data_IF_229393720911
#
_entry.id   IF_229393720911
#
_cell.length_a   1.000
_cell.length_b   1.000
_cell.length_c   1.000
_cell.angle_alpha   90.00
_cell.angle_beta   90.00
_cell.angle_gamma   90.00
#
_symmetry.space_group_name_H-M   'P 1'
#
loop_
_entity.id
_entity.type
_entity.pdbx_description
1 polymer ?
#
# COMPACT_ATOMS: atom_id res chain seq x y z
N UNK A 1 -42.94 0.46 25.85
CA UNK A 1 -43.57 1.66 25.96
C UNK A 1 -44.53 1.38 24.72
N UNK A 2 -46.01 2.17 25.68
CA UNK A 2 -46.89 1.87 24.25
C UNK A 2 -46.92 2.92 23.27
N UNK A 3 -47.71 2.39 21.91
CA UNK A 3 -47.07 3.79 21.14
C UNK A 3 -47.59 4.88 20.93
N UNK A 4 -48.92 5.53 22.23
CA UNK A 4 -48.95 6.35 22.58
C UNK A 4 -48.11 7.12 23.67
N UNK A 5 -47.12 6.59 24.23
CA UNK A 5 -45.58 6.88 24.98
C UNK A 5 -44.98 7.52 24.17
N UNK A 6 -44.92 6.56 23.06
CA UNK A 6 -43.93 7.26 22.09
C UNK A 6 -43.85 8.37 21.61
N UNK A 7 -44.87 8.92 21.05
CA UNK A 7 -45.72 9.96 20.55
C UNK A 7 -45.62 11.76 21.57
N UNK A 8 -45.77 11.12 22.91
CA UNK A 8 -45.48 11.99 24.05
C UNK A 8 -43.99 12.11 24.48
N UNK A 9 -43.23 11.82 23.79
CA UNK A 9 -41.72 12.14 24.51
C UNK A 9 -40.85 12.35 23.16
N UNK A 10 -39.73 13.25 23.62
CA UNK A 10 -38.89 13.97 22.66
C UNK A 10 -38.12 12.43 21.68
N UNK A 11 -38.82 12.73 20.36
CA UNK A 11 -38.07 11.24 19.26
C UNK A 11 -36.76 11.85 19.17
N UNK A 12 -36.27 10.95 18.72
CA UNK A 12 -34.54 10.58 18.26
C UNK A 12 -34.69 9.85 17.28
N UNK A 13 -34.87 10.53 16.01
CA UNK A 13 -35.43 9.50 14.66
C UNK A 13 -33.36 9.17 14.06
N UNK A 14 -33.94 8.11 13.82
CA UNK A 14 -32.50 7.48 12.61
C UNK A 14 -33.26 7.97 11.16
N UNK A 15 -32.38 8.66 10.17
CA UNK A 15 -33.43 8.68 8.56
C UNK A 15 -32.73 7.56 8.33
N UNK A 16 -32.89 7.05 7.23
CA UNK A 16 -32.30 6.36 6.43
C UNK A 16 -32.85 6.38 4.85
N UNK A 17 -31.75 6.80 3.87
CA UNK A 17 -31.80 7.20 2.70
C UNK A 17 -32.20 8.27 2.75
N UNK A 18 -32.73 9.32 1.83
CA UNK A 18 -32.25 10.66 1.18
C UNK A 18 -31.69 12.17 2.43
N UNK A 19 -30.95 12.62 2.49
CA UNK A 19 -29.98 13.30 3.70
C UNK A 19 -31.14 14.22 3.87
N UNK A 20 -32.14 14.68 2.78
CA UNK A 20 -33.41 16.04 2.60
C UNK A 20 -33.88 15.66 4.06
N UNK A 21 -34.73 14.59 4.20
CA UNK A 21 -35.50 14.25 5.64
C UNK A 21 -34.79 14.50 6.81
N UNK A 22 -32.97 14.46 7.28
CA UNK A 22 -32.52 14.28 8.08
C UNK A 22 -32.53 15.80 8.04
N UNK A 23 -32.03 16.95 7.49
CA UNK A 23 -31.83 18.14 7.01
C UNK A 23 -33.16 18.86 7.35
N UNK A 24 -34.50 18.53 6.97
CA UNK A 24 -35.60 18.87 7.15
C UNK A 24 -35.97 19.05 8.63
N UNK A 25 -35.51 17.53 9.31
CA UNK A 25 -35.88 17.64 10.34
C UNK A 25 -34.81 18.33 11.54
N UNK A 26 -33.39 18.80 11.11
CA UNK A 26 -32.39 19.48 11.55
C UNK A 26 -32.90 20.79 11.83
N UNK A 27 -33.59 21.25 10.95
CA UNK A 27 -34.15 22.58 10.78
C UNK A 27 -35.05 22.99 11.15
N UNK A 28 -36.25 21.92 12.00
CA UNK A 28 -37.20 21.95 12.59
C UNK A 28 -36.38 22.16 14.27
N UNK A 29 -35.78 21.34 14.40
CA UNK A 29 -34.77 21.60 15.63
C UNK A 29 -34.93 20.35 16.44
N UNK A 30 -35.11 18.96 15.46
CA UNK A 30 -34.96 17.40 16.06
C UNK A 30 -33.60 16.98 15.98
N UNK A 31 -33.10 16.44 17.43
CA UNK A 31 -31.83 15.68 17.31
C UNK A 31 -32.23 14.33 16.31
N UNK A 32 -31.47 14.24 15.54
CA UNK A 32 -31.69 13.50 14.05
C UNK A 32 -30.18 12.75 13.68
N UNK A 33 -30.76 11.34 13.78
CA UNK A 33 -28.87 10.57 12.90
C UNK A 33 -29.10 10.51 11.99
N UNK A 34 -28.69 10.80 10.82
CA UNK A 34 -28.54 10.12 9.74
C UNK A 34 -27.45 9.39 9.62
N UNK A 35 -28.17 8.09 9.41
CA UNK A 35 -27.38 6.91 9.04
C UNK A 35 -27.04 6.83 7.01
N UNK A 36 -25.96 6.99 7.12
CA UNK A 36 -25.13 7.03 6.07
C UNK A 36 -25.35 5.32 5.08
N UNK A 37 -26.24 5.23 4.81
CA UNK A 37 -27.08 4.07 3.88
C UNK A 37 -26.36 3.87 2.54
N UNK A 38 -26.26 2.70 2.01
CA UNK A 38 -25.98 2.45 0.45
C UNK A 38 -26.71 1.05 0.34
N UNK A 39 -27.47 0.90 -0.81
CA UNK A 39 -28.02 -0.39 -1.42
C UNK A 39 -26.91 -1.32 -1.69
N UNK A 40 -26.56 -2.70 -1.38
CA UNK A 40 -25.71 -3.53 -1.49
C UNK A 40 -25.14 -3.31 -3.05
N UNK A 41 -24.00 -3.61 -3.02
CA UNK A 41 -23.36 -3.41 -4.83
C UNK A 41 -23.62 -2.24 -5.24
N UNK A 42 -23.96 -1.31 -4.42
CA UNK A 42 -24.38 0.30 -4.93
C UNK A 42 -25.91 0.35 -5.88
N UNK A 43 -26.41 -0.92 -5.49
CA UNK A 43 -27.70 -1.09 -6.87
C UNK A 43 -27.63 -1.49 -7.60
N UNK A 44 -26.47 -1.89 -8.12
CA UNK A 44 -26.42 -2.71 -9.39
C UNK A 44 -26.79 -4.36 -9.74
N UNK A 45 -27.53 -4.68 -10.63
CA UNK A 45 -28.05 -5.90 -10.42
C UNK A 45 -27.55 -6.81 -10.74
N UNK A 46 -26.49 -7.10 -11.38
CA UNK A 46 -25.49 -8.31 -11.75
C UNK A 46 -24.61 -8.30 -10.27
N UNK A 47 -24.12 -7.37 -9.48
CA UNK A 47 -23.62 -7.10 -8.27
C UNK A 47 -24.44 -8.03 -6.80
N UNK A 48 -25.88 -6.99 -7.06
CA UNK A 48 -26.88 -8.10 -5.92
C UNK A 48 -27.20 -9.48 -6.63
N UNK A 49 -26.87 -9.77 -7.71
CA UNK A 49 -27.49 -10.98 -7.80
C UNK A 49 -25.75 -12.15 -7.52
N UNK A 50 -24.65 -11.61 -7.79
CA UNK A 50 -23.53 -12.40 -7.82
C UNK A 50 -23.20 -11.92 -5.67
N UNK A 51 -23.67 -11.19 -5.50
CA UNK A 51 -23.49 -11.49 -3.80
C UNK A 51 -24.68 -12.84 -3.46
N UNK A 52 -26.04 -12.74 -3.93
CA UNK A 52 -27.13 -13.43 -3.61
C UNK A 52 -26.64 -15.11 -3.87
N UNK A 53 -25.87 -15.58 -4.89
CA UNK A 53 -24.92 -16.64 -5.41
C UNK A 53 -24.14 -16.88 -4.01
N UNK A 54 -23.29 -15.94 -4.07
CA UNK A 54 -22.54 -16.37 -2.75
C UNK A 54 -22.55 -16.82 -1.40
N UNK A 55 -23.77 -15.70 -0.89
CA UNK A 55 -24.46 -15.60 0.33
C UNK A 55 -25.02 -17.28 0.44
N UNK A 56 -25.70 -17.83 -0.50
CA UNK A 56 -26.28 -19.22 -0.38
C UNK A 56 -25.46 -20.10 0.43
N UNK A 57 -25.81 -20.67 1.91
CA UNK A 57 -25.38 -21.41 2.63
C UNK A 57 -24.48 -22.40 2.77
N UNK A 58 -24.39 -23.24 1.44
CA UNK A 58 -23.56 -24.27 0.82
C UNK A 58 -21.89 -23.72 0.17
N UNK A 59 -22.29 -22.28 -0.43
CA UNK A 59 -21.36 -21.71 -1.12
C UNK A 59 -20.67 -20.26 0.17
N UNK A 60 -21.28 -19.96 1.02
CA UNK A 60 -21.19 -19.21 1.93
C UNK A 60 -20.34 -19.51 3.13
N UNK A 61 -20.14 -21.04 3.62
CA UNK A 61 -19.60 -21.59 4.27
C UNK A 61 -17.68 -22.14 3.60
N UNK A 62 -17.82 -22.16 2.04
CA UNK A 62 -16.95 -22.50 1.90
C UNK A 62 -15.82 -21.28 1.91
N UNK A 63 -16.54 -20.32 1.31
CA UNK A 63 -15.65 -19.12 1.13
C UNK A 63 -15.27 -18.83 2.66
N UNK A 64 -16.28 -18.52 3.61
CA UNK A 64 -16.08 -18.73 5.24
C UNK A 64 -14.67 -19.69 5.49
N UNK A 65 -14.53 -20.77 5.15
CA UNK A 65 -13.57 -21.92 5.44
C UNK A 65 -12.22 -21.51 4.45
N UNK A 66 -12.07 -20.79 3.52
CA UNK A 66 -11.21 -20.71 2.56
C UNK A 66 -10.73 -19.18 2.95
N UNK A 67 -10.97 -18.17 3.54
CA UNK A 67 -10.95 -16.95 3.93
C UNK A 67 -10.23 -16.94 5.35
N UNK A 68 -10.69 -18.14 6.40
CA UNK A 68 -10.30 -18.54 7.53
C UNK A 68 -8.65 -18.30 7.48
N UNK A 69 -8.29 -19.63 6.01
CA UNK A 69 -7.17 -20.34 5.79
C UNK A 69 -6.37 -19.42 5.23
N UNK A 70 -6.40 -18.13 4.85
CA UNK A 70 -6.26 -16.57 3.94
C UNK A 70 -5.69 -16.37 5.15
N UNK A 71 -7.17 -16.14 6.13
CA UNK A 71 -6.06 -15.08 7.45
C UNK A 71 -5.24 -15.28 8.48
N UNK A 72 -4.84 -16.99 8.68
CA UNK A 72 -4.47 -17.78 9.39
C UNK A 72 -2.48 -17.65 8.62
N UNK A 73 -2.72 -17.51 7.05
CA UNK A 73 -1.29 -17.48 6.32
C UNK A 73 -0.80 -15.85 6.55
N UNK A 74 -2.08 -15.37 6.40
CA UNK A 74 -1.17 -13.74 6.67
C UNK A 74 -0.90 -13.57 8.33
N UNK A 75 -1.66 -14.26 9.20
CA UNK A 75 -1.38 -13.52 10.55
C UNK A 75 0.38 -14.71 11.09
N UNK A 76 0.40 -16.25 10.61
CA UNK A 76 1.66 -16.50 10.53
C UNK A 76 2.93 -16.52 9.65
N UNK A 77 2.32 -15.32 9.28
CA UNK A 77 4.00 -14.60 8.25
C UNK A 77 5.00 -14.45 9.04
N UNK A 78 6.39 -14.74 8.83
CA UNK A 78 7.07 -14.29 9.40
C UNK A 78 7.99 -14.03 8.36
N UNK A 79 7.91 -12.67 8.09
CA UNK A 79 8.73 -12.19 6.94
C UNK A 79 10.28 -11.87 7.63
N UNK A 80 11.12 -11.86 7.27
CA UNK A 80 12.46 -11.45 7.92
C UNK A 80 13.27 -10.91 6.39
N UNK A 81 13.97 -9.74 6.98
CA UNK A 81 14.78 -9.46 6.19
C UNK A 81 16.40 -9.89 5.96
N UNK A 82 16.34 -10.80 4.91
CA UNK A 82 17.88 -11.64 5.22
C UNK A 82 19.24 -11.20 4.11
N UNK A 83 18.49 -9.86 3.37
CA UNK A 83 19.61 -9.47 2.54
C UNK A 83 19.17 -8.60 1.41
N UNK A 84 20.09 -7.62 1.13
CA UNK A 84 19.86 -6.88 -0.27
C UNK A 84 20.59 -7.31 -1.23
N UNK A 85 20.22 -6.97 -2.83
CA UNK A 85 21.24 -7.75 -3.81
C UNK A 85 20.32 -6.65 -5.09
N UNK A 86 21.27 -6.58 -5.92
CA UNK A 86 20.96 -6.09 -7.30
C UNK A 86 19.92 -6.90 -8.38
N UNK A 87 18.82 -6.07 -8.39
CA UNK A 87 17.24 -6.55 -8.98
C UNK A 87 17.87 -7.55 -10.33
N UNK A 88 18.31 -7.52 -10.66
CA UNK A 88 18.99 -8.44 -11.85
C UNK A 88 19.37 -10.04 -11.50
N UNK A 89 19.65 -10.04 -10.16
CA UNK A 89 20.52 -11.07 -9.58
C UNK A 89 19.74 -11.56 -8.36
N UNK A 90 18.21 -11.12 -8.10
CA UNK A 90 17.33 -11.55 -6.96
C UNK A 90 15.96 -11.49 -7.21
N UNK A 91 15.94 -10.25 -8.06
CA UNK A 91 13.93 -10.77 -8.62
C UNK A 91 13.76 -11.29 -9.93
N UNK A 92 12.68 -12.28 -9.59
CA UNK A 92 12.05 -12.96 -10.74
C UNK A 92 11.88 -12.27 -12.16
N UNK A 93 12.70 -12.94 -12.88
CA UNK A 93 12.28 -12.32 -14.46
C UNK A 93 12.67 -11.50 -15.11
N UNK A 94 14.07 -10.71 -14.11
CA UNK A 94 14.31 -9.50 -14.42
C UNK A 94 15.35 -9.52 -15.69
N UNK A 95 15.25 -8.51 -16.23
CA UNK A 95 16.86 -8.66 -17.48
C UNK A 95 16.85 -7.37 -17.48
N UNK A 96 17.94 -7.20 -18.07
CA UNK A 96 18.38 -6.04 -18.39
C UNK A 96 17.64 -4.63 -19.01
N UNK A 97 16.76 -5.03 -19.68
CA UNK A 97 15.14 -4.23 -20.64
C UNK A 97 13.96 -4.44 -19.94
N UNK A 98 14.34 -5.03 -18.53
CA UNK A 98 12.82 -4.86 -18.03
C UNK A 98 12.64 -3.84 -16.89
N UNK A 99 11.90 -3.25 -16.72
CA UNK A 99 11.83 -2.25 -16.02
C UNK A 99 10.63 -2.32 -15.35
N UNK A 100 10.62 -2.75 -13.95
CA UNK A 100 9.29 -2.70 -13.31
C UNK A 100 8.26 -1.94 -12.88
N UNK A 101 7.37 -1.27 -12.42
CA UNK A 101 6.59 -0.12 -12.31
C UNK A 101 5.39 -0.51 -11.24
N UNK A 102 4.86 0.36 -10.24
CA UNK A 102 4.03 0.05 -9.55
C UNK A 102 2.70 -0.30 -10.25
N UNK A 103 1.61 -0.87 -9.35
CA UNK A 103 0.38 -0.78 -9.79
C UNK A 103 -0.13 -1.55 -10.62
N UNK A 104 -1.49 -1.84 -11.15
CA UNK A 104 -1.42 -3.25 -12.17
C UNK A 104 -0.93 -2.70 -13.25
N UNK A 105 -1.10 -3.95 -14.68
CA UNK A 105 -0.24 -3.48 -15.86
C UNK A 105 -0.73 -2.33 -16.85
N UNK A 106 -0.19 -1.67 -17.32
CA UNK A 106 0.19 -0.33 -17.78
C UNK A 106 1.24 0.43 -19.03
N UNK A 107 1.08 -0.06 -20.32
CA UNK A 107 1.84 0.39 -21.62
C UNK A 107 2.39 1.59 -20.75
N UNK A 108 3.62 2.19 -20.91
CA UNK A 108 4.16 3.23 -21.16
C UNK A 108 3.63 4.98 -21.77
N UNK A 109 3.30 4.51 -23.22
CA UNK A 109 2.30 5.74 -23.13
C UNK A 109 0.96 6.44 -22.76
N UNK A 110 0.66 5.61 -21.55
CA UNK A 110 -0.52 5.30 -20.67
C UNK A 110 -0.24 5.85 -19.35
N UNK A 111 1.61 5.32 -18.89
CA UNK A 111 1.91 5.79 -17.78
C UNK A 111 1.56 7.33 -17.41
N UNK A 112 1.66 7.62 -15.92
CA UNK A 112 1.28 8.98 -15.47
C UNK A 112 3.04 10.03 -16.11
N UNK A 113 2.33 10.66 -15.85
CA UNK A 113 4.51 12.25 -15.59
C UNK A 113 4.82 11.59 -15.21
N UNK A 114 4.92 11.53 -13.50
CA UNK A 114 5.57 10.70 -12.66
C UNK A 114 6.12 9.51 -12.79
N UNK A 115 5.38 8.85 -13.62
CA UNK A 115 6.04 7.52 -13.93
C UNK A 115 7.11 7.38 -15.09
N UNK A 116 6.45 7.96 -16.10
CA UNK A 116 7.10 8.17 -17.19
C UNK A 116 8.40 8.85 -16.86
N UNK A 117 8.68 10.24 -15.90
CA UNK A 117 10.04 10.68 -15.85
C UNK A 117 10.94 9.59 -14.98
N UNK A 118 10.22 8.88 -14.32
CA UNK A 118 11.14 7.49 -13.58
C UNK A 118 11.44 6.37 -14.04
N UNK A 119 10.77 6.14 -15.14
CA UNK A 119 11.18 5.59 -16.51
C UNK A 119 12.20 5.75 -17.01
N UNK A 120 12.18 7.04 -17.76
CA UNK A 120 13.44 7.55 -18.69
C UNK A 120 14.74 8.04 -17.56
N UNK A 121 14.23 8.34 -16.45
CA UNK A 121 15.78 8.29 -15.83
C UNK A 121 15.99 7.24 -14.97
N UNK A 122 15.48 6.00 -14.82
CA UNK A 122 15.99 5.00 -15.11
C UNK A 122 16.81 3.89 -16.59
N UNK A 123 16.05 4.11 -17.65
CA UNK A 123 16.99 4.08 -18.31
C UNK A 123 18.21 5.11 -18.88
N UNK A 124 18.44 6.05 -18.33
CA UNK A 124 19.80 6.97 -18.13
C UNK A 124 20.78 6.71 -17.20
N UNK A 125 20.20 6.06 -16.15
CA UNK A 125 20.92 5.41 -15.22
C UNK A 125 21.87 3.71 -15.26
N UNK A 126 20.54 2.93 -16.32
CA UNK A 126 21.06 1.77 -16.43
C UNK A 126 22.11 1.65 -18.20
N UNK A 127 22.04 3.02 -18.32
CA UNK A 127 23.15 3.31 -19.53
C UNK A 127 22.46 2.91 -20.56
N UNK A 128 21.31 2.58 -20.51
CA UNK A 128 20.48 2.58 -21.98
C UNK A 128 20.33 3.77 -22.82
N UNK A 129 20.34 5.07 -22.76
CA UNK A 129 20.23 6.07 -23.56
C UNK A 129 21.01 6.92 -22.38
N UNK A 130 21.80 8.14 -23.62
CA UNK A 130 22.54 8.67 -23.45
C UNK A 130 21.75 10.04 -22.05
N UNK A 131 20.74 10.36 -22.41
CA UNK A 131 20.12 11.61 -21.75
C UNK A 131 18.09 11.03 -22.37
N UNK A 132 17.83 12.16 -21.55
CA UNK A 132 16.50 11.61 -20.87
C UNK A 132 15.58 11.66 -22.37
N UNK A 133 15.75 12.97 -23.74
CA UNK A 133 15.12 11.95 -24.67
C UNK A 133 15.24 10.92 -25.40
N UNK A 134 16.57 10.83 -25.55
CA UNK A 134 16.55 9.12 -26.28
C UNK A 134 16.19 8.24 -25.10
N UNK A 135 16.17 8.32 -23.76
CA UNK A 135 15.26 7.58 -23.33
C UNK A 135 13.86 7.44 -23.30
N UNK A 136 13.01 8.35 -23.63
CA UNK A 136 11.83 8.36 -24.09
C UNK A 136 11.50 7.57 -25.05
N UNK A 137 12.00 7.98 -26.00
CA UNK A 137 12.46 7.52 -27.49
C UNK A 137 12.46 5.95 -27.43
N UNK A 138 13.43 5.24 -26.79
CA UNK A 138 13.50 3.78 -26.32
C UNK A 138 12.21 3.15 -25.37
N UNK A 139 11.82 4.30 -24.15
CA UNK A 139 10.70 3.58 -23.74
C UNK A 139 9.27 3.13 -24.48
N UNK A 140 9.38 4.12 -25.71
CA UNK A 140 8.16 4.42 -26.00
C UNK A 140 8.68 3.23 -27.18
N UNK A 141 9.44 3.00 -28.05
CA UNK A 141 9.93 2.26 -28.96
C UNK A 141 9.72 0.66 -29.02
N UNK A 142 9.28 0.05 -27.52
CA UNK A 142 8.37 -1.17 -27.52
C UNK A 142 10.13 -2.41 -27.49
N UNK A 143 10.99 -1.74 -27.54
CA UNK A 143 11.93 -2.66 -26.85
C UNK A 143 12.65 -2.80 -25.68
N UNK A 144 11.74 -2.35 -24.52
CA UNK A 144 11.90 -2.31 -23.27
C UNK A 144 10.50 -3.12 -22.69
N UNK A 145 10.53 -4.33 -21.80
CA UNK A 145 9.63 -4.94 -21.15
C UNK A 145 9.01 -3.76 -19.83
N UNK A 146 7.82 -3.56 -19.88
CA UNK A 146 7.37 -3.07 -18.62
C UNK A 146 6.37 -4.33 -17.58
N UNK A 147 6.78 -4.13 -16.65
CA UNK A 147 5.63 -4.69 -15.79
C UNK A 147 5.64 -4.73 -14.56
N UNK A 148 4.52 -5.20 -14.02
CA UNK A 148 4.18 -4.63 -12.73
C UNK A 148 4.66 -5.19 -11.87
N UNK A 149 5.82 -4.97 -10.57
CA UNK A 149 6.42 -5.11 -9.38
C UNK A 149 5.70 -6.82 -8.95
N UNK A 150 4.22 -6.46 -8.62
CA UNK A 150 3.41 -7.23 -8.14
C UNK A 150 3.53 -8.71 -8.76
N UNK A 151 3.68 -8.47 -10.02
CA UNK A 151 3.57 -9.89 -11.07
C UNK A 151 5.45 -10.64 -10.82
N UNK A 152 6.54 -9.90 -10.49
CA UNK A 152 7.65 -10.39 -9.89
C UNK A 152 7.90 -10.65 -8.58
N UNK A 153 7.06 -10.72 -7.62
CA UNK A 153 6.93 -10.88 -5.95
C UNK A 153 7.71 -9.56 -5.40
N UNK A 154 7.52 -8.27 -6.52
CA UNK A 154 8.09 -7.21 -5.65
C UNK A 154 7.12 -6.21 -5.25
N UNK A 155 7.31 -5.02 -4.26
CA UNK A 155 6.67 -3.80 -4.58
C UNK A 155 7.46 -2.44 -4.67
N UNK A 156 6.68 -1.43 -5.26
CA UNK A 156 7.52 -0.20 -5.76
C UNK A 156 6.69 1.06 -4.96
N UNK A 157 7.50 1.57 -4.18
CA UNK A 157 7.03 2.96 -3.56
C UNK A 157 6.93 3.93 -4.88
N UNK A 158 5.61 4.59 -4.67
CA UNK A 158 5.30 6.27 -5.63
C UNK A 158 5.57 5.25 -6.99
N UNK A 159 5.98 5.85 -7.88
CA UNK A 159 6.20 5.85 -9.31
C UNK A 159 6.80 3.95 -8.88
N UNK A 160 7.50 3.21 -8.55
CA UNK A 160 7.86 1.89 -8.17
C UNK A 160 9.09 1.39 -9.03
N UNK A 161 9.41 2.61 -10.20
CA UNK A 161 10.09 2.15 -10.82
C UNK A 161 11.71 1.67 -10.60
N UNK A 162 11.59 0.25 -10.85
CA UNK A 162 12.87 -0.74 -10.38
C UNK A 162 13.33 -1.09 -11.60
N UNK A 163 14.94 -0.87 -11.80
CA UNK A 163 15.39 -1.48 -13.18
C UNK A 163 16.94 -2.69 -12.78
N UNK A 164 17.35 -2.85 -13.53
CA UNK A 164 18.16 -4.12 -13.45
C UNK A 164 19.65 -3.88 -11.97
N UNK A 165 19.79 -2.70 -12.43
CA UNK A 165 20.95 -2.56 -11.48
C UNK A 165 20.83 -1.58 -10.30
N UNK A 166 20.01 -1.32 -9.73
CA UNK A 166 19.19 -0.99 -8.79
C UNK A 166 19.36 -2.08 -7.19
N UNK A 167 19.31 -1.68 -6.09
CA UNK A 167 19.41 -2.82 -4.60
C UNK A 167 17.82 -2.62 -4.26
N UNK A 168 17.66 -4.11 -4.18
CA UNK A 168 16.17 -4.08 -3.61
C UNK A 168 16.56 -4.70 -2.26
N UNK A 169 15.68 -4.95 -1.18
CA UNK A 169 15.54 -5.42 0.02
C UNK A 169 14.91 -7.43 -0.47
N UNK A 170 15.89 -7.94 0.21
CA UNK A 170 15.40 -9.40 0.05
C UNK A 170 14.98 -10.10 1.41
N UNK A 171 13.26 -10.22 1.70
CA UNK A 171 12.41 -10.32 2.51
C UNK A 171 11.97 -11.82 2.39
N UNK A 172 12.48 -13.05 3.73
CA UNK A 172 11.51 -14.02 2.94
C UNK A 172 10.88 -14.60 4.19
N UNK A 173 9.74 -15.09 3.86
CA UNK A 173 8.81 -15.27 4.91
C UNK A 173 9.14 -16.55 5.21
N UNK A 174 9.69 -16.94 6.61
CA UNK A 174 10.25 -18.02 7.25
C UNK A 174 8.99 -19.53 6.93
N UNK A 175 8.04 -18.65 7.15
CA UNK A 175 6.71 -19.57 7.42
C UNK A 175 6.17 -20.44 6.74
N UNK A 176 6.11 -19.61 5.24
CA UNK A 176 5.79 -20.30 4.04
C UNK A 176 6.60 -20.65 2.66
N UNK A 177 8.03 -19.65 2.99
CA UNK A 177 9.15 -19.87 2.41
C UNK A 177 8.72 -18.80 0.97
N UNK A 178 8.29 -18.20 1.03
CA UNK A 178 7.95 -17.23 -0.52
C UNK A 178 9.14 -16.33 0.31
N UNK A 179 9.19 -15.88 -0.77
CA UNK A 179 10.41 -14.11 -1.14
C UNK A 179 10.03 -13.30 -2.06
N UNK A 180 9.99 -11.71 -1.34
CA UNK A 180 9.54 -10.85 -1.62
C UNK A 180 10.71 -9.84 -1.86
N UNK A 181 10.36 -8.51 -2.53
CA UNK A 181 11.29 -7.62 -2.67
C UNK A 181 10.94 -6.25 -3.20
N UNK A 182 11.77 -5.48 -2.76
CA UNK A 182 11.32 -3.76 -3.34
C UNK A 182 12.67 -3.04 -3.09
N UNK A 183 12.46 -2.13 -3.97
CA UNK A 183 14.00 -1.03 -4.08
C UNK A 183 14.32 -0.29 -2.94
N UNK A 184 15.01 0.35 -2.90
CA UNK A 184 15.75 1.53 -1.76
C UNK A 184 15.06 2.28 -2.02
N UNK A 185 15.13 3.51 -0.61
CA UNK A 185 14.35 4.56 -0.60
C UNK A 185 15.74 5.76 -0.91
N UNK A 186 15.51 6.38 -1.79
CA UNK A 186 16.27 7.59 -2.63
C UNK A 186 16.49 8.39 -1.51
N UNK A 187 16.09 8.76 -0.37
CA UNK A 187 15.99 9.84 0.41
C UNK A 187 16.10 11.10 0.15
N UNK A 188 15.63 12.25 0.50
CA UNK A 188 15.26 13.64 0.60
C UNK A 188 13.65 13.69 -0.24
N UNK A 189 13.60 14.97 -1.13
CA UNK A 189 12.66 15.25 -1.85
C UNK A 189 12.74 14.69 -3.18
N UNK A 190 13.75 15.26 -3.93
CA UNK A 190 14.00 15.63 -5.65
C UNK A 190 14.43 13.98 -5.81
N UNK A 191 13.27 13.10 -6.25
CA UNK A 191 13.88 11.52 -5.90
C UNK A 191 13.22 11.11 -7.20
N UNK A 192 14.08 9.97 -7.49
CA UNK A 192 13.33 9.20 -8.92
C UNK A 192 11.81 8.90 -8.35
N UNK A 193 11.41 8.30 -7.35
CA UNK A 193 9.73 7.66 -7.49
C UNK A 193 8.69 8.62 -7.61
N UNK A 194 9.32 10.22 -7.54
CA UNK A 194 8.44 11.04 -8.17
C UNK A 194 8.34 11.50 -9.82
N UNK A 195 9.44 10.79 -10.24
CA UNK A 195 9.86 11.21 -11.85
C UNK A 195 11.14 12.26 -11.96
N UNK A 196 11.93 12.57 -11.17
CA UNK A 196 12.68 13.35 -11.37
C UNK A 196 13.73 13.09 -11.76
N UNK A 197 14.67 13.24 -12.40
CA UNK A 197 15.50 12.42 -12.90
C UNK A 197 16.77 13.19 -13.97
N UNK A 198 17.30 14.31 -12.82
CA UNK A 198 18.23 15.37 -13.44
C UNK A 198 19.52 14.33 -12.82
N UNK A 199 20.95 15.06 -13.23
CA UNK A 199 21.88 14.33 -12.76
C UNK A 199 22.21 14.39 -11.48
N UNK A 200 21.55 15.16 -10.69
CA UNK A 200 21.84 14.89 -9.13
C UNK A 200 20.93 13.74 -8.69
N UNK A 201 19.62 13.19 -9.23
CA UNK A 201 19.23 11.63 -9.32
C UNK A 201 19.92 10.88 -9.48
N UNK A 202 20.40 10.82 -10.83
CA UNK A 202 21.30 9.96 -11.43
C UNK A 202 22.84 9.57 -10.94
N UNK A 203 23.50 10.45 -10.26
CA UNK A 203 24.72 10.44 -9.62
C UNK A 203 24.20 9.54 -7.99
N UNK A 204 22.88 9.87 -7.68
CA UNK A 204 22.42 9.61 -6.20
C UNK A 204 22.28 8.08 -6.48
N UNK A 205 22.00 7.07 -7.42
CA UNK A 205 21.56 6.40 -7.80
C UNK A 205 22.37 5.52 -8.21
N UNK A 206 23.63 6.09 -8.45
CA UNK A 206 24.68 5.57 -8.78
C UNK A 206 25.81 5.13 -7.92
N UNK A 207 25.63 6.15 -7.00
CA UNK A 207 26.03 6.04 -5.57
C UNK A 207 25.18 5.15 -4.35
N UNK A 208 24.52 4.94 -4.87
CA UNK A 208 23.30 4.27 -4.13
C UNK A 208 23.75 2.50 -4.63
N UNK A 209 24.06 2.15 -6.17
CA UNK A 209 24.75 1.30 -6.25
C UNK A 209 25.95 0.44 -6.01
N UNK A 210 26.83 1.83 -5.91
CA UNK A 210 27.99 1.51 -6.20
C UNK A 210 28.75 2.02 -4.22
N UNK A 211 27.98 2.17 -3.39
CA UNK A 211 28.38 2.39 -1.86
C UNK A 211 27.36 2.13 -1.34
N UNK A 212 25.61 2.27 -1.02
CA UNK A 212 25.16 2.40 -0.11
C UNK A 212 24.81 0.77 -0.45
N UNK A 213 24.28 0.46 -1.30
CA UNK A 213 23.61 -0.99 -1.88
C UNK A 213 24.55 -2.00 -0.96
N UNK A 214 25.93 -2.04 -1.57
CA UNK A 214 26.87 -3.35 -1.10
C UNK A 214 27.54 -2.60 0.42
N UNK A 215 27.28 -1.74 0.97
CA UNK A 215 26.78 -1.31 2.69
C UNK A 215 26.25 -2.15 3.05
N UNK A 216 25.12 -1.83 2.57
CA UNK A 216 23.83 -2.91 3.31
C UNK A 216 23.90 -4.76 2.68
N UNK A 217 24.21 -4.62 2.11
CA UNK A 217 24.68 -5.79 1.74
C UNK A 217 25.57 -6.65 3.02
N UNK A 218 26.54 -6.20 3.13
CA UNK A 218 27.56 -6.79 3.64
C UNK A 218 27.28 -6.79 5.44
N UNK A 219 26.48 -5.65 5.36
CA UNK A 219 26.03 -6.05 6.80
C UNK A 219 25.60 -6.90 6.79
N UNK A 220 24.62 -7.44 6.19
CA UNK A 220 23.43 -8.05 6.21
C UNK A 220 24.14 -9.75 5.88
N UNK A 221 25.43 -9.89 5.22
CA UNK A 221 26.39 -11.05 5.21
C UNK A 221 26.63 -11.30 6.40
N UNK A 222 26.90 -10.56 7.50
CA UNK A 222 27.68 -10.14 8.61
C UNK A 222 26.16 -10.93 10.27
N UNK A 223 25.23 -10.42 9.71
CA UNK A 223 23.60 -11.09 10.11
C UNK A 223 23.08 -11.65 9.48
N UNK A 224 23.92 -13.32 10.12
CA UNK A 224 23.46 -14.39 9.22
C UNK A 224 21.43 -14.76 9.92
N UNK A 225 21.41 -14.43 10.82
CA UNK A 225 20.05 -14.60 11.87
C UNK A 225 18.93 -14.13 10.91
N UNK A 226 19.71 -12.78 10.04
CA UNK A 226 18.47 -11.74 9.71
C UNK A 226 17.31 -10.44 10.50
N UNK A 227 16.87 -9.99 10.29
CA UNK A 227 15.99 -8.96 11.11
C UNK A 227 14.42 -9.25 10.52
N UNK A 228 13.93 -10.17 11.88
CA UNK A 228 12.14 -10.42 12.12
C UNK A 228 11.75 -8.38 12.12
N UNK A 229 10.97 -8.62 10.72
CA UNK A 229 10.03 -7.49 10.43
C UNK A 229 8.85 -7.42 11.03
N UNK A 230 8.32 -8.69 11.22
CA UNK A 230 7.34 -8.79 11.82
C UNK A 230 7.18 -8.00 13.41
N UNK A 231 8.17 -8.19 14.08
CA UNK A 231 8.42 -7.93 15.42
C UNK A 231 9.47 -6.64 15.46
N UNK A 232 9.77 -6.09 14.80
CA UNK A 232 10.04 -4.38 14.48
C UNK A 232 8.89 -3.81 13.88
N UNK A 233 8.06 -4.02 12.83
CA UNK A 233 6.81 -3.74 12.93
C UNK A 233 5.76 -3.55 13.75
N UNK A 234 5.72 -4.32 14.89
CA UNK A 234 5.19 -4.17 15.71
C UNK A 234 5.55 -3.22 16.63
N UNK A 235 6.70 -3.18 17.05
CA UNK A 235 7.41 -1.93 18.13
C UNK A 235 7.05 -1.06 17.02
N UNK A 236 7.49 -0.82 16.24
CA UNK A 236 7.57 0.53 15.34
C UNK A 236 5.75 1.43 15.80
N UNK A 237 4.53 0.48 15.35
CA UNK A 237 3.28 0.62 15.66
C UNK A 237 2.96 1.04 17.08
N UNK A 238 3.55 0.72 18.25
CA UNK A 238 3.60 1.11 19.19
C UNK A 238 4.47 2.23 19.88
N UNK A 239 5.23 2.77 18.51
CA UNK A 239 5.99 4.31 19.32
C UNK A 239 5.37 4.96 18.11
N UNK A 240 4.40 5.02 17.66
CA UNK A 240 3.22 5.84 16.47
C UNK A 240 3.38 5.94 15.17
N UNK A 241 4.16 4.76 14.63
CA UNK A 241 4.10 5.12 13.38
C UNK A 241 3.20 4.14 12.96
N UNK A 242 2.05 4.70 12.06
CA UNK A 242 0.92 3.39 10.89
C UNK A 242 1.68 2.74 9.94
N UNK A 243 3.25 2.83 9.51
CA UNK A 243 3.87 2.21 8.26
C UNK A 243 3.49 2.12 6.92
N UNK A 244 3.21 3.47 6.61
CA UNK A 244 2.62 3.92 5.20
C UNK A 244 3.23 5.68 5.41
N UNK A 245 2.65 6.73 6.18
CA UNK A 245 3.50 8.04 5.71
C UNK A 245 4.06 8.07 6.75
N UNK A 246 4.06 7.60 8.09
CA UNK A 246 5.03 7.69 9.28
C UNK A 246 5.54 7.09 9.43
N UNK A 247 7.14 6.36 9.37
CA UNK A 247 8.22 5.67 9.21
C UNK A 247 9.10 6.13 10.02
N UNK A 248 9.23 7.01 11.50
CA UNK A 248 10.30 7.63 12.11
C UNK A 248 10.65 6.49 13.28
N UNK A 249 9.94 5.62 13.65
CA UNK A 249 10.25 5.07 14.59
C UNK A 249 10.77 3.25 13.93
N UNK A 250 9.98 3.26 13.03
CA UNK A 250 10.89 2.11 12.10
C UNK A 250 11.96 2.03 11.45
N UNK A 251 12.07 3.42 11.29
CA UNK A 251 13.45 3.73 10.06
C UNK A 251 14.48 3.97 11.29
N UNK A 252 14.60 4.17 12.53
CA UNK A 252 15.28 4.52 13.67
C UNK A 252 15.48 3.01 14.30
N UNK A 253 14.70 2.44 14.15
CA UNK A 253 14.80 0.98 14.83
C UNK A 253 15.32 -0.22 13.99
N UNK A 254 15.47 0.26 12.59
CA UNK A 254 15.51 -0.55 11.49
C UNK A 254 17.65 -0.21 11.30
N UNK A 255 17.67 1.57 11.42
CA UNK A 255 19.22 1.78 11.47
C UNK A 255 19.63 1.42 12.72
N UNK A 256 19.47 1.23 13.74
CA UNK A 256 19.85 0.58 15.02
C UNK A 256 19.90 -1.02 14.89
N UNK A 257 19.42 -1.49 14.54
CA UNK A 257 19.86 -2.99 13.80
C UNK A 257 20.80 -3.26 12.86
N UNK A 258 21.14 -2.45 11.94
CA UNK A 258 21.74 -2.70 11.21
C UNK A 258 23.61 -1.78 11.27
N UNK A 259 23.04 -1.04 12.06
CA UNK A 259 24.15 -0.38 12.71
C UNK A 259 25.81 -1.07 13.38
N UNK A 260 25.10 -2.42 14.28
CA UNK A 260 26.61 -2.80 14.57
C UNK A 260 27.20 -3.59 13.02
N UNK A 261 26.19 -4.47 12.61
CA UNK A 261 27.29 -5.01 11.20
C UNK A 261 27.75 -3.76 10.20
N UNK A 262 27.03 -2.98 10.05
CA UNK A 262 28.12 -1.82 9.49
C UNK A 262 29.22 -1.80 9.71
N UNK A 263 29.10 -1.54 11.28
CA UNK A 263 30.62 -1.02 12.04
C UNK A 263 31.76 -2.42 11.34
N UNK A 264 31.29 -3.51 11.90
CA UNK A 264 31.78 -4.67 11.41
C UNK A 264 32.54 -5.23 10.05
N UNK A 265 31.78 -4.70 9.04
CA UNK A 265 32.25 -4.85 7.54
C UNK A 265 33.41 -4.02 7.42
N UNK A 266 33.80 -4.23 5.75
CA UNK A 266 34.97 -3.85 5.61
C UNK A 266 35.14 -2.85 4.94
N UNK A 267 34.07 -2.22 4.67
CA UNK A 267 33.86 -0.53 4.14
C UNK A 267 34.39 0.53 4.72
N UNK A 268 35.30 1.79 4.16
CA UNK A 268 36.01 2.55 4.78
C UNK A 268 35.01 3.13 6.38
N UNK A 269 35.64 3.58 7.09
CA UNK A 269 35.05 4.46 7.68
C UNK A 269 33.83 5.95 7.23
N UNK A 270 34.75 6.40 6.14
CA UNK A 270 33.96 7.37 5.03
C UNK A 270 32.86 6.57 4.67
N UNK A 271 32.32 5.91 3.79
CA UNK A 271 31.68 5.36 3.27
C UNK A 271 30.73 4.76 4.58
N UNK A 272 30.39 4.21 5.60
CA UNK A 272 30.04 3.86 6.47
C UNK A 272 29.30 5.67 7.11
N UNK A 273 30.27 6.46 7.46
CA UNK A 273 29.63 7.53 7.54
C UNK A 273 28.20 8.40 6.42
N UNK A 274 28.77 8.13 5.30
CA UNK A 274 27.92 8.58 4.41
C UNK A 274 26.60 7.89 4.30
N UNK A 275 26.74 6.93 4.56
CA UNK A 275 25.26 5.30 4.52
C UNK A 275 24.32 6.30 5.59
N UNK A 276 24.84 6.31 7.54
CA UNK A 276 24.30 6.71 8.48
C UNK A 276 23.85 8.59 7.82
N UNK A 277 24.78 9.23 7.27
CA UNK A 277 24.08 10.21 7.03
C UNK A 277 22.90 10.76 5.75
N UNK A 278 23.23 9.28 5.23
CA UNK A 278 22.09 9.59 4.15
C UNK A 278 20.70 9.15 4.78
N UNK A 279 20.72 7.81 5.56
CA UNK A 279 19.74 7.58 6.34
C UNK A 279 19.04 8.74 7.16
N UNK A 280 19.68 9.66 7.96
CA UNK A 280 19.49 10.70 8.69
C UNK A 280 18.76 11.92 8.13
N UNK A 281 18.55 11.67 6.88
CA UNK A 281 18.10 12.98 5.58
C UNK A 281 16.68 12.59 5.49
N UNK A 282 16.37 11.65 5.83
CA UNK A 282 14.75 11.50 5.83
C UNK A 282 14.42 10.54 6.59
N UNK A 283 13.48 10.38 7.25
CA UNK A 283 12.58 9.47 8.35
C UNK A 283 11.85 8.19 7.37
N UNK A 284 11.88 8.49 5.96
CA UNK A 284 11.41 6.84 4.84
C UNK A 284 12.44 5.83 4.90
N UNK A 285 13.76 6.08 5.25
CA UNK A 285 14.49 4.50 4.89
C UNK A 285 13.31 3.46 5.18
N UNK A 286 12.99 3.02 6.31
CA UNK A 286 12.05 2.10 6.07
C UNK A 286 10.63 2.16 5.82
N UNK A 287 10.05 2.72 4.91
CA UNK A 287 8.84 2.88 4.42
C UNK A 287 8.57 1.59 3.14
N UNK A 288 9.91 1.30 2.03
CA UNK A 288 9.69 0.57 1.36
C UNK A 288 9.49 -0.89 2.11
N UNK A 289 10.59 -1.42 3.38
CA UNK A 289 10.98 -2.15 4.01
C UNK A 289 9.59 -2.77 4.49
N UNK A 290 8.51 -2.01 5.24
CA UNK A 290 7.23 -2.40 5.64
C UNK A 290 6.45 -2.90 4.20
N UNK A 291 6.40 -2.16 3.11
CA UNK A 291 5.39 -2.64 1.66
C UNK A 291 6.05 -4.16 1.65
N UNK A 292 7.53 -4.89 1.71
CA UNK A 292 7.88 -5.86 1.33
C UNK A 292 7.49 -6.72 2.65
N UNK A 293 7.48 -6.53 3.61
CA UNK A 293 7.10 -7.13 4.76
C UNK A 293 5.41 -7.57 4.74
N UNK A 294 4.51 -6.87 4.43
CA UNK A 294 3.44 -7.01 3.84
C UNK A 294 3.29 -7.49 2.72
N UNK A 295 3.77 -6.93 1.50
CA UNK A 295 3.91 -8.30 0.19
C UNK A 295 4.31 -9.45 0.69
N UNK A 296 5.50 -10.19 1.24
CA UNK A 296 5.73 -11.05 1.25
C UNK A 296 4.64 -12.09 2.17
N UNK A 297 4.00 -11.52 3.49
CA UNK A 297 3.07 -12.06 4.16
C UNK A 297 1.96 -11.79 3.00
N UNK A 298 0.84 -11.31 2.28
CA UNK A 298 0.03 -11.22 1.36
C UNK A 298 0.29 -11.94 0.29
N UNK A 299 1.53 -12.15 -0.30
CA UNK A 299 1.35 -13.54 -1.28
C UNK A 299 1.58 -15.09 -0.56
N UNK A 300 1.56 -15.32 0.95
CA UNK A 300 1.07 -16.59 1.17
C UNK A 300 -0.04 -16.73 1.59
N UNK A 301 -1.10 -15.66 1.58
CA UNK A 301 -2.32 -16.30 1.42
C UNK A 301 -3.33 -15.86 -0.03
N UNK A 302 -2.33 -15.75 -1.14
CA UNK A 302 -2.97 -15.89 -2.77
C UNK A 302 -3.00 -17.11 -2.89
N UNK A 303 -3.97 -17.26 -4.23
CA UNK A 303 -4.14 -18.59 -5.14
C UNK A 303 -4.78 -19.48 -3.75
N UNK A 304 -5.86 -19.03 -2.87
CA UNK A 304 -6.51 -20.26 -2.08
C UNK A 304 -7.77 -20.26 -2.41
N UNK A 305 -8.07 -21.86 -2.96
CA UNK A 305 -9.35 -21.67 -3.98
C UNK A 305 -10.43 -21.57 -2.72
N UNK A 306 -11.49 -20.68 -3.62
CA UNK A 306 -12.70 -19.80 -3.36
C UNK A 306 -12.51 -18.71 -2.18
N UNK A 307 -11.61 -18.57 -2.20
CA UNK A 307 -10.89 -17.23 -0.98
C UNK A 307 -11.60 -16.08 -2.14
N UNK A 308 -12.30 -15.07 -1.05
CA UNK A 308 -12.88 -13.79 -1.09
C UNK A 308 -11.51 -12.54 -0.90
N UNK A 309 -10.49 -13.13 -0.02
CA UNK A 309 -9.62 -12.47 0.65
C UNK A 309 -8.82 -11.73 -0.85
N UNK A 310 -9.26 -9.96 -0.76
CA UNK A 310 -7.81 -8.72 -1.16
C UNK A 310 -6.31 -9.27 -0.90
N UNK A 311 -5.60 -9.72 -1.40
CA UNK A 311 -4.02 -9.94 -1.64
C UNK A 311 -3.17 -9.21 -2.11
N UNK A 312 -3.86 -8.08 -3.07
CA UNK A 312 -3.03 -6.99 -3.38
C UNK A 312 -4.16 -5.64 -3.95
N UNK A 313 -3.52 -4.82 -3.34
CA UNK A 313 -4.13 -3.04 -3.87
C UNK A 313 -2.84 -2.45 -4.10
N UNK A 314 -2.87 -1.90 -5.19
CA UNK A 314 -2.10 -1.33 -5.79
C UNK A 314 -2.40 -0.35 -6.93
N UNK A 315 -2.10 0.90 -7.61
CA UNK A 315 -2.04 2.07 -8.46
C UNK A 315 -0.82 2.53 -9.10
N UNK A 316 -1.21 2.99 -10.54
CA UNK A 316 0.11 3.40 -11.66
C UNK A 316 -0.46 4.92 -11.91
N UNK A 317 -1.06 5.35 -10.72
CA UNK A 317 -0.98 7.37 -10.96
C UNK A 317 -2.43 7.40 -12.35
N UNK A 318 -3.47 5.91 -13.28
CA UNK A 318 -3.96 6.09 -13.74
C UNK A 318 -5.03 5.10 -13.37
N UNK A 319 -4.53 3.96 -13.46
CA UNK A 319 -5.13 2.84 -12.91
C UNK A 319 -5.23 2.48 -11.60
N UNK A 320 -6.32 2.05 -10.70
CA UNK A 320 -5.79 1.30 -9.45
C UNK A 320 -6.32 -0.12 -9.92
N UNK A 321 -5.74 -1.37 -9.46
CA UNK A 321 -5.92 -2.85 -9.11
C UNK A 321 -6.02 -3.54 -7.91
N UNK A 322 -6.86 -4.41 -8.00
CA UNK A 322 -6.91 -5.73 -7.25
C UNK A 322 -6.55 -6.67 -7.24
N UNK A 323 -5.91 -7.74 -6.59
CA UNK A 323 -6.14 -9.18 -7.02
C UNK A 323 -6.34 -9.70 -5.71
N UNK A 324 -7.60 -10.76 -5.60
CA UNK A 324 -7.86 -11.74 -4.89
C UNK A 324 -7.92 -13.06 -4.78
N UNK A 325 -7.56 -13.49 -3.59
CA UNK A 325 -7.15 -15.09 -3.34
C UNK A 325 -7.54 -16.17 -4.35
N UNK A 326 -8.87 -16.30 -3.93
CA UNK A 326 -9.52 -17.25 -5.29
C UNK A 326 -9.55 -16.95 -6.88
N UNK A 327 -8.89 -15.83 -7.27
CA UNK A 327 -9.00 -15.85 -8.59
C UNK A 327 -7.33 -15.68 -8.90
N UNK A 328 -6.72 -16.37 -8.35
CA UNK A 328 -5.10 -16.09 -8.49
C UNK A 328 -4.69 -14.86 -9.00
N UNK A 329 -3.58 -14.29 -10.07
CA UNK A 329 -2.94 -13.60 -10.60
C UNK A 329 -3.66 -12.72 -11.53
N UNK A 330 -5.18 -12.79 -11.70
CA UNK A 330 -6.23 -11.78 -12.09
C UNK A 330 -6.17 -10.57 -11.76
N UNK A 331 -5.91 -9.67 -12.67
CA UNK A 331 -6.44 -8.68 -11.63
C UNK A 331 -7.51 -7.54 -12.39
N UNK A 332 -7.81 -7.46 -11.22
CA UNK A 332 -9.46 -6.08 -11.59
C UNK A 332 -9.28 -4.80 -11.35
N UNK A 333 -9.60 -3.72 -12.07
CA UNK A 333 -9.27 -2.72 -12.98
C UNK A 333 -10.28 -1.63 -12.69
N UNK A 334 -9.53 -0.32 -11.75
CA UNK A 334 -10.90 0.89 -12.22
C UNK A 334 -10.50 1.90 -11.92
N UNK A 335 -10.43 3.28 -12.30
CA UNK A 335 -9.63 4.67 -12.25
C UNK A 335 -8.88 4.80 -10.77
N UNK A 336 -7.67 5.36 -10.81
CA UNK A 336 -6.71 5.95 -9.96
C UNK A 336 -7.98 6.55 -9.20
N UNK A 337 -8.07 7.09 -8.05
CA UNK A 337 -8.74 8.06 -7.62
C UNK A 337 -7.84 9.30 -6.97
N UNK A 338 -8.47 10.37 -6.36
CA UNK A 338 -7.59 11.69 -6.13
C UNK A 338 -7.59 11.56 -4.72
N UNK A 339 -6.20 11.90 -4.27
CA UNK A 339 -5.98 11.82 -2.73
C UNK A 339 -6.45 13.29 -1.98
N UNK A 340 -7.60 13.22 -1.29
CA UNK A 340 -8.30 14.21 -0.36
C UNK A 340 -7.46 14.58 1.04
N UNK A 341 -6.70 15.79 0.97
CA UNK A 341 -6.50 16.04 1.94
C UNK A 341 -5.30 16.95 2.23
N UNK A 342 -4.72 17.55 3.64
CA UNK A 342 -3.97 18.85 3.44
C UNK A 342 -2.93 18.91 2.44
N UNK A 343 -2.82 20.14 1.83
CA UNK A 343 -1.91 20.62 1.20
C UNK A 343 -0.81 21.50 1.61
N UNK A 344 0.19 20.95 0.99
CA UNK A 344 1.70 22.17 1.47
C UNK A 344 1.65 23.58 0.77
N UNK A 345 2.07 24.47 1.18
CA UNK A 345 2.30 26.20 1.25
C UNK A 345 2.59 26.25 -0.38
N UNK A 346 1.73 26.69 -1.02
CA UNK A 346 2.00 27.33 -2.39
C UNK A 346 1.50 26.12 -3.31
N UNK A 347 0.95 24.94 -2.89
CA UNK A 347 0.12 24.04 -4.12
C UNK A 347 -1.52 23.85 -3.63
N UNK A 348 -1.98 23.45 -4.89
CA UNK A 348 -3.21 23.52 -4.78
C UNK A 348 -3.68 22.24 -5.40
N UNK A 349 -5.38 21.67 -4.95
CA UNK A 349 -5.68 20.38 -5.33
C UNK A 349 -5.46 20.18 -6.94
N UNK A 350 -5.42 21.33 -7.45
CA UNK A 350 -5.20 21.15 -9.16
C UNK A 350 -3.82 20.48 -9.78
N UNK A 351 -2.75 20.76 -8.69
CA UNK A 351 -1.84 20.19 -8.79
C UNK A 351 -1.28 18.99 -8.80
N UNK A 352 -2.27 18.12 -8.17
CA UNK A 352 -1.87 16.63 -8.06
C UNK A 352 -2.01 15.85 -8.85
N UNK A 353 -1.29 14.84 -8.86
CA UNK A 353 -1.67 13.63 -9.90
C UNK A 353 -2.87 12.67 -9.22
N UNK A 354 -3.08 11.81 -9.90
CA UNK A 354 -4.01 10.54 -9.42
C UNK A 354 -3.83 9.79 -8.24
N UNK A 355 -3.95 8.95 -7.24
CA UNK A 355 -3.08 7.78 -6.66
C UNK A 355 -2.30 6.76 -7.15
N UNK A 356 -1.17 6.57 -6.50
CA UNK A 356 0.24 6.18 -7.46
C UNK A 356 1.05 5.59 -6.31
N UNK A 357 1.39 3.93 -6.69
CA UNK A 357 2.62 3.04 -5.85
C UNK A 357 1.80 1.77 -5.64
N UNK A 358 2.72 0.77 -5.18
CA UNK A 358 2.01 -0.45 -4.75
C UNK A 358 2.43 0.11 -2.62
N UNK A 359 2.17 0.84 -2.36
CA UNK A 359 2.62 1.17 -0.76
C UNK A 359 0.65 1.35 -0.06
N UNK A 360 -0.36 0.68 -1.43
CA UNK A 360 -1.29 0.54 -0.51
C UNK A 360 -1.37 -1.29 -0.19
N UNK A 361 -0.19 -1.67 -0.81
CA UNK A 361 -0.25 -3.58 0.26
C UNK A 361 0.09 -3.19 1.39
N UNK A 362 0.32 -2.11 1.90
CA UNK A 362 -0.17 -1.62 3.60
C UNK A 362 -0.86 -1.74 4.63
N UNK A 363 -2.13 -0.98 3.72
CA UNK A 363 -3.62 -1.23 4.52
C UNK A 363 -4.05 -2.50 3.46
N UNK A 364 -3.57 -3.41 2.93
CA UNK A 364 -4.14 -4.57 2.37
C UNK A 364 -3.93 -6.28 3.43
N UNK A 365 -2.30 -5.22 4.05
CA UNK A 365 -2.08 -6.39 5.03
C UNK A 365 -2.67 -5.91 6.53
N UNK A 366 -3.20 -5.03 6.90
CA UNK A 366 -4.13 -4.11 7.86
C UNK A 366 -3.39 -2.73 8.42
N UNK A 367 -2.42 -2.60 8.11
CA UNK A 367 -1.06 -1.10 8.29
C UNK A 367 -1.85 -0.19 7.91
N UNK A 368 -1.15 0.87 7.76
CA UNK A 368 -1.36 2.08 7.33
C UNK A 368 -2.45 2.77 7.68
N UNK A 369 -3.54 3.36 6.37
CA UNK A 369 -4.59 3.62 7.38
C UNK A 369 -5.20 2.85 8.06
N UNK A 370 -5.54 1.48 8.13
CA UNK A 370 -5.97 0.33 8.75
C UNK A 370 -5.47 0.41 10.33
N UNK A 371 -4.25 1.03 10.91
CA UNK A 371 -3.36 1.51 11.70
C UNK A 371 -3.97 2.80 12.00
N UNK A 372 -4.33 3.85 11.56
CA UNK A 372 -4.32 4.85 11.58
C UNK A 372 -4.63 5.64 13.25
N UNK A 373 -5.15 5.12 13.47
CA UNK A 373 -4.97 5.11 15.13
C UNK A 373 -3.95 4.66 16.15
N UNK A 374 -2.98 4.37 15.76
CA UNK A 374 -1.16 4.19 16.24
C UNK A 374 -0.65 5.12 15.86
N UNK A 375 -0.99 6.01 15.08
CA UNK A 375 -0.26 7.55 14.68
C UNK A 375 -0.64 8.48 14.84
N UNK A 376 -1.53 9.36 15.77
CA UNK A 376 -2.51 10.00 16.04
C UNK A 376 -1.34 11.38 15.35
N UNK A 377 -0.09 11.95 15.34
CA UNK A 377 0.82 12.53 14.55
C UNK A 377 0.58 12.97 13.34
N UNK A 378 -0.19 12.29 12.51
CA UNK A 378 -0.22 11.56 10.78
C UNK A 378 -1.62 12.73 10.83
N UNK A 379 -2.37 13.12 11.68
CA UNK A 379 -3.76 14.20 11.56
C UNK A 379 -3.38 14.91 10.84
N UNK A 380 -2.29 16.06 11.37
CA UNK A 380 -1.79 17.24 10.93
C UNK A 380 -1.57 17.09 9.53
N UNK A 381 -0.95 16.00 9.10
CA UNK A 381 -0.72 16.00 7.66
C UNK A 381 -1.00 15.56 6.65
N UNK A 382 -2.29 14.03 7.36
CA UNK A 382 -3.06 13.52 6.17
C UNK A 382 -4.90 14.44 6.26
N UNK A 383 -5.14 15.44 7.24
CA UNK A 383 -6.21 15.67 7.86
C UNK A 383 -7.39 15.02 8.80
N UNK A 384 -8.16 15.47 8.81
CA UNK A 384 -9.30 14.81 9.83
C UNK A 384 -8.78 15.48 11.51
N UNK A 385 -9.63 14.21 12.20
CA UNK A 385 -8.92 14.37 13.29
C UNK A 385 -8.87 12.38 14.55
N UNK A 386 -7.96 13.16 15.32
CA UNK A 386 -7.67 12.04 16.17
C UNK A 386 -8.82 10.72 16.41
N UNK A 387 -10.42 11.30 16.85
CA UNK A 387 -11.42 10.73 16.83
C UNK A 387 -11.98 9.66 15.70
N UNK A 388 -11.22 10.59 14.64
CA UNK A 388 -11.64 10.23 13.08
C UNK A 388 -11.04 8.93 12.97
N UNK A 389 -9.21 9.03 12.88
CA UNK A 389 -8.80 8.15 12.77
C UNK A 389 -8.65 6.95 13.84
N UNK A 390 -9.10 7.06 14.79
CA UNK A 390 -9.84 5.82 15.68
C UNK A 390 -10.77 5.40 15.34
N UNK A 391 -11.83 6.06 14.90
CA UNK A 391 -13.24 5.56 14.04
C UNK A 391 -12.58 4.73 12.89
N UNK A 392 -11.45 5.23 12.08
CA UNK A 392 -11.55 4.33 11.16
C UNK A 392 -10.92 3.80 11.19
N UNK A 393 -10.13 2.96 12.51
CA UNK A 393 -9.02 1.43 12.19
C UNK A 393 -10.37 0.41 13.26
N UNK A 394 -11.06 1.23 13.55
CA UNK A 394 -12.80 0.35 14.05
C UNK A 394 -13.39 0.24 13.19
N UNK A 395 -13.67 1.10 11.42
CA UNK A 395 -14.80 0.46 10.85
C UNK A 395 -14.05 -0.42 9.66
N UNK A 396 -12.81 -0.65 9.64
CA UNK A 396 -12.17 -1.55 8.87
C UNK A 396 -12.12 -2.61 9.36
N UNK A 397 -12.49 -2.81 10.73
CA UNK A 397 -13.28 -4.32 10.77
C UNK A 397 -14.04 -4.78 10.37
N UNK A 398 -15.16 -3.99 9.92
CA UNK A 398 -16.65 -4.86 9.10
C UNK A 398 -16.38 -5.14 7.87
N UNK A 399 -14.97 -4.72 7.36
CA UNK A 399 -14.53 -5.33 6.23
C UNK A 399 -13.75 -6.57 5.72
N UNK A 400 -13.14 -6.88 7.04
CA UNK A 400 -11.98 -7.80 7.19
C UNK A 400 -12.25 -8.99 7.80
N UNK A 401 -11.81 -10.19 7.47
CA UNK A 401 -11.79 -11.66 7.80
C UNK A 401 -11.70 -11.65 9.30
N UNK A 402 -10.53 -11.17 10.21
CA UNK A 402 -10.56 -10.87 11.10
C UNK A 402 -9.45 -9.64 11.98
N UNK A 403 -8.75 -9.95 13.25
CA UNK A 403 -7.75 -9.14 13.88
C UNK A 403 -6.32 -9.85 13.73
N UNK A 404 -5.14 -9.06 13.53
CA UNK A 404 -4.10 -10.04 13.71
C UNK A 404 -3.60 -9.72 15.61
N UNK A 405 -3.21 -10.50 16.11
CA UNK A 405 -3.00 -10.30 17.54
C UNK A 405 -1.36 -10.24 17.44
N UNK A 406 -0.55 -10.18 16.62
CA UNK A 406 0.87 -10.29 16.84
C UNK A 406 1.16 -8.20 16.57
N UNK A 407 0.12 -7.79 15.70
CA UNK A 407 0.40 -6.25 15.59
C UNK A 407 -0.83 -5.97 15.88
N UNK A 408 -0.56 -4.91 17.10
CA UNK A 408 -1.73 -4.29 18.01
C UNK A 408 -1.56 -2.88 18.07
N UNK A 409 -2.59 -2.06 18.01
CA UNK A 409 -2.91 -0.72 18.25
C UNK A 409 -3.26 -0.43 19.22
N UNK A 410 -1.90 -0.07 20.67
CA UNK A 410 -2.13 0.49 21.82
C UNK A 410 -3.61 1.40 21.97
N UNK A 411 -3.59 2.16 21.66
CA UNK A 411 -4.92 2.96 21.43
C UNK A 411 -6.35 2.91 21.69
N UNK A 412 -6.37 1.34 21.31
CA UNK A 412 -7.57 0.57 20.72
C UNK A 412 -7.39 -0.35 21.90
N UNK A 413 -6.98 -0.13 22.82
CA UNK A 413 -6.76 -1.07 23.89
C UNK A 413 -6.07 -2.96 23.24
N UNK A 414 -5.09 -2.65 22.88
CA UNK A 414 -4.24 -3.73 21.95
C UNK A 414 -4.97 -4.12 21.23
N UNK A 415 -5.81 -3.81 20.37
CA UNK A 415 -6.84 -4.46 19.15
C UNK A 415 -5.76 -5.08 18.08
N UNK A 416 -5.79 -6.04 17.67
CA UNK A 416 -5.31 -6.42 16.96
C UNK A 416 -5.60 -5.67 15.66
N UNK A 417 -4.58 -5.33 14.45
CA UNK A 417 -4.84 -4.99 13.32
C UNK A 417 -5.83 -5.30 12.06
N UNK A 418 -7.15 -4.86 11.68
CA UNK A 418 -8.06 -5.76 10.75
C UNK A 418 -7.09 -6.23 9.62
N UNK A 419 -7.39 -7.56 9.70
CA UNK A 419 -6.69 -8.15 8.27
C UNK A 419 -7.83 -9.03 7.52
N UNK A 420 -7.11 -9.15 6.51
CA UNK A 420 -8.27 -9.78 5.29
C UNK A 420 -8.97 -9.28 4.94
N UNK A 421 -9.25 -7.92 4.07
CA UNK A 421 -10.27 -7.49 3.33
C UNK A 421 -11.06 -8.52 2.79
N UNK A 422 -12.43 -8.87 2.71
CA UNK A 422 -13.39 -9.61 2.56
C UNK A 422 -13.96 -8.95 1.40
N UNK A 423 -14.04 -9.27 0.04
CA UNK A 423 -14.83 -8.61 -1.04
C UNK A 423 -16.17 -8.92 -0.79
N UNK A 424 -16.85 -9.79 -0.20
CA UNK A 424 -18.12 -9.71 0.10
C UNK A 424 -18.39 -8.48 0.65
N UNK A 425 -17.92 -8.57 2.13
CA UNK A 425 -18.18 -7.35 2.98
C UNK A 425 -17.84 -6.07 3.04
N UNK A 426 -17.05 -6.04 1.73
CA UNK A 426 -17.05 -4.49 1.15
C UNK A 426 -17.95 -4.38 0.26
N UNK A 427 -18.41 -5.20 -0.60
CA UNK A 427 -20.08 -4.91 -1.51
C UNK A 427 -21.27 -5.03 -0.96
N UNK A 428 -21.54 -5.65 0.09
CA UNK A 428 -22.63 -5.93 0.91
C UNK A 428 -22.63 -4.90 2.31
N UNK A 429 -21.26 -3.96 2.25
CA UNK A 429 -21.49 -2.78 3.54
C UNK A 429 -21.25 -1.72 2.98
N UNK A 430 -20.77 -1.73 1.77
CA UNK A 430 -20.37 -0.20 0.55
C UNK A 430 -19.66 0.34 1.58
N UNK A 431 -18.68 0.00 2.25
CA UNK A 431 -17.53 0.29 3.13
C UNK A 431 -16.24 -0.04 2.25
N UNK A 432 -15.28 1.08 1.52
CA UNK A 432 -14.46 0.54 0.82
C UNK A 432 -13.02 0.97 1.83
N UNK A 433 -11.55 0.23 1.66
CA UNK A 433 -10.72 0.17 2.07
C UNK A 433 -10.54 1.45 2.44
N UNK A 434 -10.01 1.82 3.23
CA UNK A 434 -9.30 3.59 3.90
C UNK A 434 -8.07 3.49 3.60
N UNK A 435 -7.03 4.05 2.39
CA UNK A 435 -5.47 4.49 2.64
C UNK A 435 -5.55 5.54 2.60
N UNK A 436 -4.28 5.77 3.64
CA UNK A 436 -4.19 7.38 3.84
C UNK A 436 -2.50 7.24 3.08
N UNK A 437 -2.00 8.62 2.29
CA UNK A 437 -1.14 8.09 1.40
C UNK A 437 -0.68 9.86 0.76
N UNK A 438 0.62 9.50 0.37
CA UNK A 438 0.91 11.23 -0.05
C UNK A 438 0.45 11.86 -1.18
N UNK A 439 -0.13 12.69 -1.50
CA UNK A 439 -0.21 13.62 -2.72
C UNK A 439 0.67 14.19 -3.06
N UNK A 440 1.05 13.36 -4.65
CA UNK A 440 1.80 13.80 -5.90
C UNK A 440 1.71 14.63 -6.79
N UNK A 441 2.60 15.36 -7.06
CA UNK A 441 2.13 16.46 -8.15
C UNK A 441 2.19 15.75 -9.29
N UNK A 442 1.06 16.29 -10.17
CA UNK A 442 0.97 15.66 -11.36
C UNK A 442 2.09 15.64 -12.48
N UNK A 443 3.04 16.39 -12.15
CA UNK A 443 4.58 17.07 -13.19
C UNK A 443 5.33 16.11 -12.52
N UNK A 444 5.86 15.87 -13.31
CA UNK A 444 7.28 14.71 -13.25
C UNK A 444 8.82 15.29 -12.14
N UNK A 445 8.60 14.51 -11.50
CA UNK A 445 9.87 15.30 -10.49
C UNK A 445 9.38 16.91 -9.22
N UNK A 446 8.49 16.83 -9.40
CA UNK A 446 8.01 18.38 -8.48
C UNK A 446 8.22 17.40 -6.90
N UNK A 447 7.50 16.50 -6.79
CA UNK A 447 7.35 15.68 -5.40
C UNK A 447 6.04 15.46 -5.05
N UNK A 448 5.85 15.19 -3.28
CA UNK A 448 4.87 15.17 -2.30
C UNK A 448 4.64 17.05 -2.32
N UNK A 449 3.27 16.86 -2.68
CA UNK A 449 2.71 18.25 -2.32
C UNK A 449 1.31 18.11 -1.14
N UNK A 450 1.46 17.12 -0.43
CA UNK A 450 0.70 17.29 0.29
C UNK A 450 0.75 15.67 0.58
N UNK A 451 -0.49 15.18 1.66
CA UNK A 451 -1.46 14.32 1.88
C UNK A 451 -2.55 13.87 2.62
N UNK A 452 -3.20 13.09 2.15
CA UNK A 452 -4.57 12.69 2.24
C UNK A 452 -5.36 11.19 2.55
N UNK A 453 -6.50 11.30 2.39
CA UNK A 453 -6.96 9.81 2.72
C UNK A 453 -7.66 10.05 1.14
N UNK A 454 -7.47 8.72 0.70
CA UNK A 454 -8.54 7.80 -0.53
C UNK A 454 -9.39 6.85 -0.41
N UNK A 455 -9.68 6.24 -1.37
CA UNK A 455 -10.00 4.67 -1.27
C UNK A 455 -10.00 4.59 -2.95
N UNK A 456 -9.95 2.94 -3.18
CA UNK A 456 -9.84 2.14 -4.57
C UNK A 456 -11.13 2.52 -4.99
N UNK A 457 -11.69 2.17 -6.31
CA UNK A 457 -12.53 2.40 -6.89
C UNK A 457 -13.62 1.17 -6.73
N UNK A 458 -14.55 1.66 -6.51
CA UNK A 458 -15.86 0.43 -6.28
C UNK A 458 -15.55 -0.58 -7.05
N UNK A 459 -15.72 -0.20 -8.80
CA UNK A 459 -15.27 -1.02 -9.90
C UNK A 459 -14.88 -2.10 -9.40
N UNK A 460 -13.54 -1.64 -9.27
CA UNK A 460 -12.40 -3.17 -9.49
C UNK A 460 -13.41 -4.09 -8.00
N UNK A 461 -13.91 -4.00 -6.86
CA UNK A 461 -14.16 -4.28 -6.18
C UNK A 461 -15.77 -5.45 -7.04
N UNK A 462 -16.58 -4.70 -7.65
CA UNK A 462 -17.90 -5.16 -8.18
C UNK A 462 -16.85 -6.60 -9.67
N UNK A 463 -16.01 -5.90 -10.24
CA UNK A 463 -15.64 -7.08 -10.87
C UNK A 463 -15.31 -8.01 -10.22
N UNK A 464 -14.37 -8.06 -9.16
CA UNK A 464 -13.81 -9.15 -8.98
C UNK A 464 -14.97 -10.21 -8.03
N UNK A 465 -15.97 -9.24 -7.27
CA UNK A 465 -17.64 -10.07 -6.67
C UNK A 465 -18.31 -11.24 -7.65
N UNK A 466 -18.28 -10.21 -8.89
CA UNK A 466 -18.69 -11.28 -10.41
C UNK A 466 -17.68 -12.50 -10.72
N UNK A 467 -16.71 -12.29 -10.51
CA UNK A 467 -15.50 -13.15 -10.88
C UNK A 467 -15.50 -14.44 -10.29
N UNK A 468 -15.45 -14.32 -8.45
CA UNK A 468 -15.65 -15.21 -7.64
C UNK A 468 -17.17 -15.73 -7.66
N UNK A 469 -18.33 -15.04 -8.26
CA UNK A 469 -19.13 -15.61 -7.87
C UNK A 469 -19.45 -16.78 -9.58
N UNK A 470 -19.04 -16.27 -10.55
CA UNK A 470 -18.78 -17.44 -11.81
C UNK A 470 -17.82 -18.67 -11.22
N UNK A 471 -16.97 -18.20 -10.88
CA UNK A 471 -15.83 -19.31 -10.41
C UNK A 471 -16.73 -20.61 -9.00
N UNK A 472 -17.27 -20.00 -7.94
CA UNK A 472 -17.53 -20.30 -7.02
C UNK A 472 -19.26 -20.96 -7.10
N UNK A 473 -20.19 -20.52 -7.58
CA UNK A 473 -21.66 -20.20 -7.45
C UNK A 473 -22.35 -20.92 -8.85
#
# INVERSE_FOLDING_TARGET
MSINDLFASTLKPVNLGLDMFAEDLATQGVDTVLMDWTPPGGGDPEVISALGRLERPEIAEKIDAANQVALERILSSQPFLEGFGQAIDTVPGMTRKTILHAGPPIEFTRMSGPMQGAVTGALVFEGLAKDVDEAFELAASGEIDFSPCHEHQSVGSMAGVTSASMWVHRVVNRTHGNTAYTNLSEQLSKILRFGANDQSVIDRLNWMRDVFGPVLAGAMELNTDGIDLRLMLSQALHMGDEAHNRNVAGTTLLIQALAPYILESDFTTKEKREVFDFVASSDYFSGPTWMVAAKASMDAANGIENSTVVTTMARNGVDFGIRVSGTGGQWFTGPAQQVVGPMFAGYTPADSGLDMGDSAITETFGIGGFAMAAAPAIVALVGGTVDEAMGYSRTMNTITTGNNPNITIPALDFMGVPSGIDVRKVMETGILPIINTAIAHKDPGVGMIGAGITHPPVEAFQQALVALANRIA
#
